data_IF_833124974761
#
_entry.id   IF_833124974761
#
_cell.length_a   1.000
_cell.length_b   1.000
_cell.length_c   1.000
_cell.angle_alpha   90.00
_cell.angle_beta   90.00
_cell.angle_gamma   90.00
#
_symmetry.space_group_name_H-M   'P 1'
#
loop_
_entity.id
_entity.type
_entity.pdbx_description
1 polymer ?
#
# COMPACT_ATOMS: atom_id res chain seq x y z
N UNK A 1 -4.26 -28.37 13.74
CA UNK A 1 -2.75 -27.98 14.17
C UNK A 1 -3.19 -26.56 14.41
N UNK A 2 -3.65 -25.91 15.33
CA UNK A 2 -3.46 -24.15 15.64
C UNK A 2 -1.94 -23.98 16.24
N UNK A 3 -1.68 -23.51 14.66
CA UNK A 3 -0.30 -23.25 15.08
C UNK A 3 -0.03 -21.68 15.95
N UNK A 4 1.04 -21.88 16.88
CA UNK A 4 1.44 -20.86 17.95
C UNK A 4 1.21 -19.50 17.64
N UNK A 5 0.78 -18.71 18.52
CA UNK A 5 0.66 -16.99 18.24
C UNK A 5 1.74 -16.43 17.90
N UNK A 6 1.40 -15.07 17.38
CA UNK A 6 2.51 -14.49 16.99
C UNK A 6 3.64 -14.11 18.10
N UNK A 7 4.90 -14.16 18.35
CA UNK A 7 5.84 -13.79 18.82
C UNK A 7 5.83 -11.98 18.71
N UNK A 8 6.51 -11.52 19.80
CA UNK A 8 7.36 -9.82 19.27
C UNK A 8 8.06 -9.88 18.37
N UNK A 9 8.97 -10.65 17.54
CA UNK A 9 9.47 -11.09 16.67
C UNK A 9 8.75 -10.83 15.04
N UNK A 10 7.68 -11.79 15.58
CA UNK A 10 6.97 -11.53 14.57
C UNK A 10 5.78 -10.47 14.17
N UNK A 11 5.41 -9.52 15.30
CA UNK A 11 4.46 -8.24 14.96
C UNK A 11 5.75 -7.59 14.73
N UNK A 12 6.83 -7.20 14.96
CA UNK A 12 7.42 -6.31 14.60
C UNK A 12 7.76 -7.04 12.60
N UNK A 13 8.18 -7.71 12.55
CA UNK A 13 8.35 -7.99 10.98
C UNK A 13 6.53 -8.01 9.89
N UNK A 14 5.52 -7.87 10.92
CA UNK A 14 4.48 -7.36 10.10
C UNK A 14 4.47 -5.83 10.16
N UNK A 15 5.06 -5.11 11.20
CA UNK A 15 5.10 -3.74 11.63
C UNK A 15 6.38 -3.41 10.15
N UNK A 16 6.81 -3.61 9.60
CA UNK A 16 7.93 -3.88 8.87
C UNK A 16 7.40 -3.48 7.34
N UNK A 17 6.62 -4.70 7.49
CA UNK A 17 5.69 -4.19 5.93
C UNK A 17 4.82 -2.96 6.06
N UNK A 18 4.00 -3.31 7.15
CA UNK A 18 3.20 -1.35 7.20
C UNK A 18 4.17 -0.42 7.22
N UNK A 19 5.38 -0.50 7.56
CA UNK A 19 6.47 0.69 7.01
C UNK A 19 6.68 0.96 5.94
N UNK A 20 6.75 -0.35 5.43
CA UNK A 20 7.12 -0.15 3.76
C UNK A 20 5.76 0.60 2.56
N UNK A 21 4.40 -0.42 3.40
CA UNK A 21 3.46 0.31 2.81
C UNK A 21 3.56 1.96 2.97
N UNK A 22 3.15 2.33 4.00
CA UNK A 22 3.42 3.86 4.54
C UNK A 22 4.43 4.38 3.55
N UNK A 23 5.52 4.08 3.95
CA UNK A 23 6.38 4.74 2.90
C UNK A 23 6.15 4.68 1.11
N UNK A 24 6.03 3.53 0.82
CA UNK A 24 5.66 3.29 -0.69
C UNK A 24 3.76 4.60 -1.13
N UNK A 25 3.07 4.18 -0.13
CA UNK A 25 1.93 5.46 -0.34
C UNK A 25 2.33 6.97 -0.40
N UNK A 26 2.94 7.34 0.50
CA UNK A 26 3.87 8.74 0.99
C UNK A 26 4.61 9.30 -0.55
N UNK A 27 5.48 8.48 -0.93
CA UNK A 27 6.00 8.24 -1.86
C UNK A 27 5.00 9.34 -3.22
N UNK A 28 3.84 8.25 -3.22
CA UNK A 28 2.80 8.65 -4.65
C UNK A 28 1.88 9.79 -4.51
N UNK A 29 1.98 10.03 -2.76
CA UNK A 29 0.74 11.18 -2.66
C UNK A 29 1.07 12.28 -2.19
N UNK A 30 2.90 12.32 -2.01
CA UNK A 30 3.26 13.56 -1.26
C UNK A 30 4.73 13.70 -2.51
N UNK A 31 5.41 13.42 -2.37
CA UNK A 31 6.77 13.27 -3.36
C UNK A 31 6.05 13.19 -4.30
N UNK A 32 6.17 12.57 -4.91
CA UNK A 32 4.59 12.64 -6.63
C UNK A 32 4.22 13.55 -7.21
N UNK A 33 3.00 13.69 -5.66
CA UNK A 33 2.34 14.96 -6.13
C UNK A 33 3.42 16.00 -6.14
N UNK A 34 4.30 16.60 -5.52
CA UNK A 34 4.82 18.04 -5.68
C UNK A 34 6.14 17.61 -7.10
N UNK A 35 6.68 16.63 -7.01
CA UNK A 35 6.87 16.64 -8.54
C UNK A 35 6.04 17.19 -9.78
N UNK A 36 4.50 16.88 -9.82
CA UNK A 36 4.31 16.71 -10.97
C UNK A 36 3.45 18.22 -10.54
N UNK A 37 3.29 18.60 -9.59
CA UNK A 37 2.80 20.39 -9.43
C UNK A 37 4.19 21.63 -9.59
N UNK A 38 4.96 21.16 -8.98
CA UNK A 38 5.87 22.26 -9.11
C UNK A 38 7.21 22.01 -9.75
N UNK A 39 8.12 21.03 -9.76
CA UNK A 39 9.10 20.94 -10.81
C UNK A 39 8.54 20.35 -12.59
N UNK A 40 7.12 20.19 -12.51
CA UNK A 40 6.63 19.74 -13.91
C UNK A 40 5.99 20.71 -14.43
N UNK A 41 4.91 21.44 -14.08
CA UNK A 41 4.28 22.58 -14.37
C UNK A 41 3.17 21.92 -14.22
N UNK A 42 2.39 20.55 -14.11
CA UNK A 42 1.20 19.96 -14.30
C UNK A 42 0.40 20.23 -13.82
N UNK A 43 -0.89 20.72 -14.00
CA UNK A 43 -2.38 21.10 -13.24
C UNK A 43 -2.21 20.47 -12.06
N UNK A 44 -2.61 21.31 -11.03
CA UNK A 44 -2.98 20.08 -9.70
C UNK A 44 -3.75 19.06 -9.45
N UNK A 45 -4.90 19.38 -10.42
CA UNK A 45 -6.04 18.38 -10.56
C UNK A 45 -5.39 17.06 -10.97
N UNK A 46 -4.21 17.29 -11.75
CA UNK A 46 -4.05 15.73 -12.26
C UNK A 46 -3.35 15.01 -11.00
N UNK A 47 -2.50 15.67 -10.28
CA UNK A 47 -2.21 14.48 -8.93
C UNK A 47 -3.40 14.04 -7.98
N UNK A 48 -3.91 15.37 -7.90
CA UNK A 48 -5.31 15.04 -7.39
C UNK A 48 -6.28 13.85 -7.73
N UNK A 49 -6.75 13.56 -8.96
CA UNK A 49 -7.33 12.65 -9.35
C UNK A 49 -6.66 11.46 -9.34
N UNK A 50 -4.89 11.13 -9.82
CA UNK A 50 -4.61 10.00 -9.49
C UNK A 50 -4.83 9.50 -8.07
N UNK A 51 -4.51 10.31 -7.06
CA UNK A 51 -5.03 10.14 -5.47
C UNK A 51 -6.13 9.49 -5.14
N UNK A 52 -7.50 10.62 -6.23
CA UNK A 52 -8.49 10.03 -5.53
C UNK A 52 -8.78 8.83 -6.45
N UNK A 53 -8.49 8.91 -7.77
CA UNK A 53 -8.49 7.01 -8.09
C UNK A 53 -7.38 5.77 -7.16
N UNK A 54 -6.37 6.24 -6.83
CA UNK A 54 -5.78 5.48 -5.57
C UNK A 54 -6.59 5.51 -4.34
N UNK A 55 -7.52 6.11 -4.11
CA UNK A 55 -8.56 5.87 -2.84
C UNK A 55 -9.89 5.16 -3.53
N UNK A 56 -10.36 5.39 -4.38
CA UNK A 56 -11.53 4.48 -5.33
C UNK A 56 -11.41 3.50 -5.33
N UNK A 57 -10.11 2.54 -6.19
CA UNK A 57 -9.45 1.29 -6.18
C UNK A 57 -9.63 0.39 -4.88
N UNK A 58 -9.05 1.46 -3.63
CA UNK A 58 -9.19 0.47 -2.17
C UNK A 58 -10.25 0.67 -1.59
N UNK A 59 -11.75 1.00 -2.14
CA UNK A 59 -13.06 0.95 -2.26
C UNK A 59 -13.32 -0.96 -2.25
N UNK A 60 -12.18 -1.50 -2.82
CA UNK A 60 -12.51 -2.85 -3.34
C UNK A 60 -11.35 -3.72 -2.28
N UNK A 61 -11.20 -3.24 -0.43
CA UNK A 61 -10.67 -4.02 0.16
C UNK A 61 -11.70 -4.64 0.90
N UNK A 62 -12.92 -4.71 1.10
CA UNK A 62 -13.71 -6.02 1.06
C UNK A 62 -12.96 -7.11 0.28
N UNK A 63 -13.34 -6.99 -0.97
CA UNK A 63 -13.15 -8.52 -1.73
C UNK A 63 -11.65 -8.70 -1.32
N UNK A 64 -10.33 -8.16 -1.01
CA UNK A 64 -9.41 -8.32 -0.84
C UNK A 64 -9.55 -9.18 1.00
N UNK A 65 -10.02 -8.89 1.43
CA UNK A 65 -9.89 -8.92 2.64
C UNK A 65 -11.06 -10.41 2.64
N UNK A 66 -12.18 -11.03 1.81
CA UNK A 66 -12.99 -11.93 1.74
C UNK A 66 -11.71 -12.96 1.13
N UNK A 67 -11.16 -12.68 -0.30
CA UNK A 67 -10.61 -13.32 -0.94
C UNK A 67 -9.27 -14.17 0.29
N UNK A 68 -8.91 -13.34 0.87
CA UNK A 68 -7.44 -13.87 1.74
C UNK A 68 -8.22 -14.81 3.11
N UNK A 69 -9.14 -14.56 3.54
CA UNK A 69 -10.20 -15.27 4.23
C UNK A 69 -10.35 -16.84 3.79
N UNK A 70 -10.67 -16.77 2.43
CA UNK A 70 -11.02 -17.60 2.13
C UNK A 70 -10.18 -18.59 1.27
N UNK A 71 -8.82 -18.28 1.17
CA UNK A 71 -7.62 -18.34 0.49
C UNK A 71 -6.90 -19.63 1.34
N UNK A 72 -7.03 -20.22 2.75
CA UNK A 72 -6.57 -20.52 3.84
C UNK A 72 -5.50 -20.18 4.11
N UNK A 73 -4.44 -18.97 3.73
CA UNK A 73 -3.29 -18.65 3.74
C UNK A 73 -3.30 -17.16 3.39
N UNK A 74 -3.65 -15.81 4.51
CA UNK A 74 -3.26 -14.49 4.23
C UNK A 74 -1.75 -14.07 3.86
N UNK A 75 -0.50 -14.70 3.95
CA UNK A 75 0.70 -14.32 3.29
C UNK A 75 0.88 -14.03 2.29
N UNK A 76 0.61 -14.87 1.21
CA UNK A 76 0.62 -15.01 -0.35
C UNK A 76 0.10 -13.86 -0.81
N UNK A 77 -1.08 -13.19 -0.07
CA UNK A 77 -1.58 -11.84 -0.45
C UNK A 77 -0.85 -10.73 0.39
N UNK A 78 -0.25 -11.26 1.11
CA UNK A 78 0.52 -9.91 1.56
C UNK A 78 1.57 -9.43 1.03
N UNK A 79 2.27 -10.59 0.53
CA UNK A 79 3.88 -10.81 -0.64
C UNK A 79 3.15 -10.00 -1.88
N UNK A 80 2.26 -10.89 -2.30
CA UNK A 80 1.71 -10.42 -3.96
C UNK A 80 1.37 -8.77 -4.21
N UNK A 81 0.37 -8.66 -2.67
CA UNK A 81 -0.03 -7.12 -2.77
C UNK A 81 1.12 -6.01 -2.45
N UNK A 82 2.22 -6.90 -1.67
CA UNK A 82 3.42 -5.96 -1.77
C UNK A 82 4.12 -5.66 -3.32
N UNK A 83 4.15 -6.95 -3.63
CA UNK A 83 5.11 -6.63 -5.17
C UNK A 83 4.11 -6.15 -5.95
N UNK A 84 2.74 -6.09 -5.97
CA UNK A 84 1.88 -5.07 -6.66
C UNK A 84 2.24 -3.63 -6.51
N UNK A 85 2.26 -3.52 -5.41
CA UNK A 85 2.52 -2.17 -4.86
C UNK A 85 3.88 -1.35 -4.97
N UNK A 86 5.05 -2.12 -4.57
CA UNK A 86 6.52 -1.97 -4.92
C UNK A 86 6.28 -1.84 -6.74
N UNK A 87 6.30 -2.45 -7.58
CA UNK A 87 5.56 -2.61 -9.22
C UNK A 87 5.12 -0.97 -9.46
N UNK A 88 4.04 -0.71 -9.07
CA UNK A 88 2.97 0.37 -9.05
C UNK A 88 3.64 1.87 -8.56
N UNK A 89 4.57 1.46 -7.55
CA UNK A 89 5.93 2.50 -7.34
C UNK A 89 6.80 2.82 -8.37
N UNK A 90 7.35 1.65 -8.66
CA UNK A 90 8.08 1.96 -9.68
C UNK A 90 7.54 2.73 -10.96
N UNK A 91 6.31 1.97 -11.71
CA UNK A 91 5.99 2.53 -12.80
C UNK A 91 5.26 4.09 -12.67
N UNK A 92 5.08 4.41 -11.23
CA UNK A 92 4.30 5.45 -11.29
C UNK A 92 6.07 6.54 -11.37
N UNK A 93 6.64 6.70 -10.63
CA UNK A 93 8.21 7.53 -11.09
C UNK A 93 8.30 7.41 -12.41
N UNK A 94 8.29 6.17 -13.02
CA UNK A 94 8.42 6.57 -14.79
C UNK A 94 7.28 7.25 -15.70
N UNK A 95 5.69 6.82 -14.91
CA UNK A 95 4.96 7.46 -15.42
C UNK A 95 4.59 9.28 -15.30
N UNK A 96 5.61 9.54 -14.43
CA UNK A 96 5.47 10.94 -13.65
C UNK A 96 6.49 11.61 -14.90
N UNK A 97 7.73 11.03 -15.31
CA UNK A 97 8.76 11.54 -16.09
C UNK A 97 8.25 11.15 -17.31
N UNK A 98 7.40 10.45 -17.54
CA UNK A 98 6.50 10.51 -19.30
C UNK A 98 5.81 11.85 -19.44
N UNK A 99 5.39 11.61 -18.22
CA UNK A 99 3.74 13.09 -18.52
C UNK A 99 4.72 14.52 -18.68
N UNK A 100 5.89 14.56 -18.31
CA UNK A 100 6.79 15.61 -18.28
C UNK A 100 6.81 16.11 -20.00
N UNK A 101 6.80 15.01 -21.07
CA UNK A 101 7.14 15.02 -22.05
C UNK A 101 5.57 15.01 -22.76
N UNK A 102 4.49 15.18 -22.27
CA UNK A 102 3.42 15.36 -22.83
C UNK A 102 2.97 14.15 -23.68
N UNK A 103 3.26 12.81 -23.46
CA UNK A 103 3.02 11.82 -23.89
C UNK A 103 1.17 11.08 -23.21
N UNK A 104 0.63 10.70 -24.26
CA UNK A 104 -0.57 10.11 -24.03
C UNK A 104 -0.34 8.36 -23.15
N UNK A 105 0.98 8.17 -23.71
CA UNK A 105 1.22 6.70 -22.65
C UNK A 105 1.15 7.35 -21.32
N UNK A 106 1.89 8.60 -20.88
CA UNK A 106 2.57 8.67 -19.66
C UNK A 106 1.13 8.98 -18.48
N UNK A 107 0.09 9.39 -19.49
CA UNK A 107 -1.34 9.11 -18.36
C UNK A 107 -2.04 7.92 -17.96
N UNK A 108 -2.00 7.17 -19.13
CA UNK A 108 -1.98 5.34 -19.59
C UNK A 108 -1.49 4.99 -17.94
N UNK A 109 -0.34 5.05 -18.55
CA UNK A 109 0.73 4.46 -17.48
C UNK A 109 0.51 4.93 -15.66
N UNK A 110 0.33 6.36 -15.78
CA UNK A 110 0.18 7.14 -13.91
C UNK A 110 -0.93 6.54 -13.91
N UNK A 111 -2.46 6.16 -14.47
CA UNK A 111 -3.93 5.37 -14.17
C UNK A 111 -3.50 3.98 -13.79
N UNK A 112 -2.76 3.00 -14.08
CA UNK A 112 -2.17 2.07 -14.35
C UNK A 112 -1.49 1.75 -12.95
N UNK A 113 -0.04 2.90 -12.77
CA UNK A 113 0.46 2.81 -11.59
C UNK A 113 -0.29 3.02 -10.05
N UNK A 114 -1.33 3.87 -10.58
CA UNK A 114 -2.17 4.40 -9.12
C UNK A 114 -3.03 3.15 -8.83
N UNK A 115 -3.54 2.65 -9.64
CA UNK A 115 -4.40 1.58 -9.50
C UNK A 115 -3.73 0.28 -8.92
N UNK A 116 -2.07 -0.02 -9.60
CA UNK A 116 -1.64 -1.18 -8.76
C UNK A 116 -1.37 -0.65 -7.72
N UNK A 117 -1.01 0.79 -7.09
CA UNK A 117 -0.55 0.99 -5.60
C UNK A 117 -1.92 0.87 -4.80
N UNK A 118 -3.40 1.19 -5.12
CA UNK A 118 -3.89 1.18 -4.65
C UNK A 118 -4.62 -0.14 -4.36
N UNK A 119 -4.29 -1.53 -5.52
CA UNK A 119 -4.69 -2.69 -5.21
C UNK A 119 -4.24 -3.50 -4.40
N UNK A 120 -2.61 -2.82 -4.50
CA UNK A 120 -1.41 -3.21 -3.75
C UNK A 120 -1.97 -3.44 -1.94
N UNK A 121 -1.66 -1.82 -1.77
CA UNK A 121 -2.30 -1.59 -0.41
C UNK A 121 -3.13 -2.53 -0.12
N UNK A 122 -4.64 -2.13 -0.86
CA UNK A 122 -5.44 -3.50 -0.43
C UNK A 122 -5.71 -4.39 0.02
N UNK A 123 -4.63 -5.10 -1.39
CA UNK A 123 -4.51 -6.67 -0.73
C UNK A 123 -3.41 -6.89 0.45
N UNK A 124 -2.29 -6.18 0.18
CA UNK A 124 -1.45 -6.23 1.53
C UNK A 124 -1.62 -5.70 2.53
N UNK A 125 -2.15 -4.50 2.52
CA UNK A 125 -3.32 -4.08 4.15
C UNK A 125 -3.77 -4.77 4.65
N UNK A 126 -5.05 -4.80 3.98
CA UNK A 126 -6.40 -5.75 4.52
C UNK A 126 -5.93 -6.89 5.45
N UNK A 127 -4.87 -7.39 4.71
CA UNK A 127 -4.57 -9.55 4.61
C UNK A 127 -3.94 -9.40 5.90
N UNK A 128 -2.94 -8.25 6.19
CA UNK A 128 -1.77 -8.12 7.22
C UNK A 128 -2.59 -7.67 8.47
N UNK A 129 -3.44 -7.13 8.17
CA UNK A 129 -4.06 -6.41 9.49
C UNK A 129 -5.41 -7.33 10.04
N UNK A 130 -5.49 -7.89 9.05
CA UNK A 130 -6.62 -9.35 9.45
C UNK A 130 -5.50 -10.35 9.98
N UNK A 131 -4.43 -10.85 9.61
CA UNK A 131 -3.14 -11.82 9.69
C UNK A 131 -2.93 -11.66 11.65
N UNK A 132 -2.37 -10.27 11.85
CA UNK A 132 -2.26 -9.63 13.18
C UNK A 132 -3.50 -9.92 13.96
N UNK A 133 -4.40 -9.53 13.81
CA UNK A 133 -6.03 -9.82 14.85
C UNK A 133 -6.05 -10.90 14.64
N UNK A 134 -5.90 -12.31 13.80
CA UNK A 134 -6.02 -13.38 14.53
C UNK A 134 -4.93 -14.47 15.05
N UNK A 135 -3.67 -13.83 14.77
CA UNK A 135 -2.68 -14.57 15.31
C UNK A 135 -2.14 -14.29 16.65
N UNK A 136 -2.51 -12.57 17.16
CA UNK A 136 -1.72 -12.17 18.40
C UNK A 136 -2.64 -12.33 19.23
N UNK A 137 -2.03 -13.07 20.18
CA UNK A 137 -2.38 -13.97 21.44
C UNK A 137 -3.40 -12.17 22.57
N UNK A 138 -4.51 -12.53 22.70
CA UNK A 138 -5.47 -11.62 23.51
C UNK A 138 -5.17 -10.18 24.11
N UNK A 139 -4.19 -11.04 25.02
CA UNK A 139 -3.54 -10.44 25.93
C UNK A 139 -2.39 -8.93 25.03
N UNK A 140 -2.15 -9.61 23.98
CA UNK A 140 -0.66 -8.50 23.38
C UNK A 140 -1.55 -7.93 22.11
N UNK A 141 -2.69 -8.29 21.80
CA UNK A 141 -3.41 -7.28 20.36
C UNK A 141 -3.29 -5.98 20.55
N UNK A 142 -3.57 -5.26 21.76
CA UNK A 142 -4.06 -3.39 21.83
C UNK A 142 -2.05 -2.91 21.43
N UNK A 143 -1.33 -3.69 22.31
CA UNK A 143 0.08 -3.41 21.78
C UNK A 143 0.72 -3.98 20.49
N UNK A 144 -0.06 -5.38 19.95
CA UNK A 144 0.59 -5.67 18.40
C UNK A 144 0.11 -4.24 17.57
N UNK A 145 -1.05 -3.68 17.51
CA UNK A 145 -1.37 -3.01 16.54
C UNK A 145 -1.15 -1.74 17.07
N UNK A 146 -0.94 -1.33 17.97
CA UNK A 146 0.26 0.69 18.51
C UNK A 146 1.41 0.43 17.54
N UNK A 147 2.24 -0.71 17.89
CA UNK A 147 3.29 -1.31 17.53
C UNK A 147 3.56 -0.59 15.85
N UNK A 148 2.59 -1.62 15.00
CA UNK A 148 1.97 -1.88 13.74
C UNK A 148 1.90 -0.74 13.22
N UNK A 149 1.19 0.54 13.96
CA UNK A 149 0.98 1.65 13.59
C UNK A 149 2.01 2.68 13.89
N UNK A 150 2.77 2.93 14.73
CA UNK A 150 3.99 3.42 14.82
C UNK A 150 5.07 3.24 14.10
N UNK A 151 5.00 1.80 13.46
CA UNK A 151 6.05 1.67 12.12
C UNK A 151 5.58 1.96 11.06
N UNK A 152 4.06 1.97 10.90
CA UNK A 152 3.72 2.61 9.29
C UNK A 152 3.72 4.15 9.77
N UNK A 153 3.58 5.19 10.58
CA UNK A 153 4.31 6.43 10.90
C UNK A 153 5.67 6.55 10.66
N UNK A 154 6.20 5.63 11.04
CA UNK A 154 7.77 5.63 10.78
C UNK A 154 8.01 5.57 9.47
N UNK A 155 7.25 4.46 8.10
CA UNK A 155 7.42 4.77 7.26
C UNK A 155 6.86 5.86 6.20
N UNK A 156 5.73 6.73 6.94
CA UNK A 156 5.54 8.01 6.13
C UNK A 156 6.13 9.25 6.76
N UNK A 157 6.92 9.30 7.55
CA UNK A 157 7.55 10.20 8.18
C UNK A 157 9.43 10.48 7.33
#
# INVERSE_FOLDING_TARGET
MTRAPLGWFGIVRLGLVQSAIGSIVMLATSLLNRVMVVEYALPAALPAGLVAWHYAVQLSRPIWGHGSDSGRRRTPWIIGGMAVLAGGAMLAVQAVALLAGSAWLGYAAAVLAFSMIGAGVGAAGTSLLALLATRVAPERRAAAASITWIMMIAGIV
#
